data_IF_873972048548
#
_entry.id   IF_873972048548
#
_cell.length_a   1.000
_cell.length_b   1.000
_cell.length_c   1.000
_cell.angle_alpha   90.00
_cell.angle_beta   90.00
_cell.angle_gamma   90.00
#
_symmetry.space_group_name_H-M   'P 1'
#
loop_
_entity.id
_entity.type
_entity.pdbx_description
1 polymer ?
#
# COMPACT_ATOMS: atom_id res chain seq x y z
N UNK A 1 38.49 22.47 0.86
CA UNK A 1 38.32 21.08 1.59
C UNK A 1 37.85 19.75 0.94
N UNK A 2 38.21 18.65 0.29
CA UNK A 2 37.80 17.79 -0.50
C UNK A 2 36.85 16.37 0.22
N UNK A 3 35.51 16.74 -0.41
CA UNK A 3 34.84 15.38 -0.16
C UNK A 3 35.31 13.99 -0.06
N UNK A 4 35.61 13.49 0.65
CA UNK A 4 35.58 12.01 0.89
C UNK A 4 34.32 10.95 0.36
N UNK A 5 34.63 10.47 -0.68
CA UNK A 5 33.95 9.72 -1.92
C UNK A 5 33.32 8.12 -0.90
N UNK A 6 31.99 8.28 -0.34
CA UNK A 6 31.92 6.85 -0.06
C UNK A 6 31.67 5.91 -0.88
N UNK A 7 32.37 4.56 -1.04
CA UNK A 7 32.29 3.40 -1.70
C UNK A 7 31.69 2.20 -1.13
N UNK A 8 31.04 1.16 -1.83
CA UNK A 8 29.73 0.36 -1.60
C UNK A 8 30.40 -0.98 -2.33
N UNK A 9 30.48 -2.33 -1.30
CA UNK A 9 30.67 -3.47 -1.67
C UNK A 9 30.02 -4.12 -1.82
N UNK A 10 29.99 -4.82 -2.82
CA UNK A 10 28.81 -5.91 -3.44
C UNK A 10 28.76 -6.95 -4.50
N UNK A 11 28.89 -8.01 -4.30
CA UNK A 11 29.13 -9.45 -5.36
C UNK A 11 30.57 -9.28 -5.84
N UNK A 12 31.47 -9.13 -4.94
CA UNK A 12 32.78 -8.51 -5.14
C UNK A 12 33.40 -7.63 -5.74
N UNK A 13 32.86 -6.63 -6.07
CA UNK A 13 33.16 -5.25 -6.79
C UNK A 13 33.02 -4.32 -5.59
N UNK A 14 33.61 -3.05 -5.49
CA UNK A 14 33.63 -2.06 -4.54
C UNK A 14 33.55 -0.77 -5.64
N UNK A 15 32.26 -0.42 -5.06
CA UNK A 15 31.78 0.81 -6.35
C UNK A 15 31.55 2.02 -5.57
N UNK A 16 31.12 3.28 -5.96
CA UNK A 16 30.53 4.12 -5.59
C UNK A 16 29.19 4.49 -5.98
N UNK A 17 28.38 5.46 -5.76
CA UNK A 17 26.97 5.39 -5.85
C UNK A 17 26.76 5.76 -7.41
N UNK A 18 27.44 6.45 -7.70
CA UNK A 18 27.10 6.85 -9.59
C UNK A 18 27.70 5.65 -9.71
N UNK A 19 28.96 4.83 -10.02
CA UNK A 19 28.96 3.45 -10.75
C UNK A 19 27.99 2.67 -10.25
N UNK A 20 27.34 2.53 -9.33
CA UNK A 20 26.35 1.25 -9.34
C UNK A 20 24.94 1.43 -9.68
N UNK A 21 24.77 3.24 -9.72
CA UNK A 21 23.98 3.21 -10.23
C UNK A 21 23.90 2.81 -11.95
N UNK A 22 25.13 3.39 -12.84
CA UNK A 22 25.11 3.04 -13.91
C UNK A 22 25.46 1.49 -14.19
N UNK A 23 25.97 0.41 -13.55
CA UNK A 23 25.85 -0.82 -13.17
C UNK A 23 24.16 -1.45 -13.46
N UNK A 24 23.64 -0.83 -12.32
CA UNK A 24 22.17 -1.24 -12.24
C UNK A 24 21.36 -0.74 -12.74
N UNK A 25 21.29 0.41 -13.25
CA UNK A 25 20.46 0.58 -14.26
C UNK A 25 19.23 1.85 -12.99
N UNK A 26 19.70 1.87 -11.83
CA UNK A 26 19.28 3.08 -11.07
C UNK A 26 19.57 3.93 -10.74
N UNK A 27 18.52 5.27 -10.73
CA UNK A 27 19.77 6.51 -10.58
C UNK A 27 20.04 6.70 -9.05
N UNK A 28 21.22 7.15 -9.11
CA UNK A 28 22.16 6.99 -7.70
C UNK A 28 21.38 8.27 -6.36
N UNK A 29 20.37 9.03 -7.13
CA UNK A 29 19.34 9.64 -5.90
C UNK A 29 18.60 8.88 -5.17
N UNK A 30 18.00 7.61 -5.79
CA UNK A 30 17.18 6.89 -5.42
C UNK A 30 17.70 5.66 -4.67
N UNK A 31 19.24 5.58 -5.08
CA UNK A 31 19.91 4.42 -4.31
C UNK A 31 20.22 5.30 -2.91
N UNK A 32 20.66 6.60 -3.06
CA UNK A 32 20.74 7.34 -1.39
C UNK A 32 19.83 6.96 -0.92
N UNK A 33 18.42 7.60 -1.53
CA UNK A 33 17.29 7.39 -0.70
C UNK A 33 17.11 6.12 0.05
N UNK A 34 17.22 5.23 -0.75
CA UNK A 34 17.65 3.28 -0.11
C UNK A 34 17.95 3.22 1.06
N UNK A 35 19.40 3.79 0.40
CA UNK A 35 20.32 3.42 2.21
C UNK A 35 20.33 4.21 2.98
N UNK A 36 20.36 5.80 2.39
CA UNK A 36 20.37 6.86 3.59
C UNK A 36 18.95 6.85 3.91
N UNK A 37 17.85 7.32 3.49
CA UNK A 37 16.34 7.22 4.06
C UNK A 37 15.72 5.81 4.64
N UNK A 38 15.61 5.17 3.72
CA UNK A 38 15.06 3.99 4.07
C UNK A 38 15.66 2.91 5.09
N UNK A 39 16.99 3.27 4.73
CA UNK A 39 17.79 1.92 5.64
C UNK A 39 17.92 0.81 5.13
N UNK A 40 17.65 0.78 3.85
CA UNK A 40 17.88 -0.62 3.03
C UNK A 40 19.13 -1.24 3.18
N UNK A 41 19.28 -2.54 3.28
CA UNK A 41 20.72 -3.14 3.27
C UNK A 41 20.80 -3.16 1.49
N UNK A 42 22.21 -2.51 1.38
CA UNK A 42 23.00 -2.58 0.02
C UNK A 42 22.37 -3.59 -1.29
N UNK A 43 22.32 -4.74 -0.56
CA UNK A 43 21.63 -5.97 -1.72
C UNK A 43 20.55 -5.64 -2.47
N UNK A 44 19.50 -4.76 -1.55
CA UNK A 44 18.08 -4.74 -1.20
C UNK A 44 18.06 -3.55 -2.28
N UNK A 45 19.01 -2.82 -1.84
CA UNK A 45 18.81 -1.51 -2.66
C UNK A 45 19.20 -1.64 -3.94
N UNK A 46 20.17 -2.17 -4.61
CA UNK A 46 20.47 -2.28 -5.77
C UNK A 46 19.23 -3.54 -6.42
N UNK A 47 18.95 -4.69 -5.83
CA UNK A 47 18.29 -5.73 -6.32
C UNK A 47 17.02 -5.49 -6.87
N UNK A 48 16.08 -4.57 -6.18
CA UNK A 48 15.01 -4.20 -5.98
C UNK A 48 14.36 -3.15 -7.14
N UNK A 49 13.06 -3.32 -7.89
CA UNK A 49 13.07 -2.93 -8.79
C UNK A 49 12.22 -1.27 -8.44
N UNK A 50 12.48 -0.29 -9.16
CA UNK A 50 11.96 0.68 -8.93
C UNK A 50 10.86 1.31 -10.03
N UNK A 51 9.50 1.46 -9.29
CA UNK A 51 8.66 1.88 -9.98
C UNK A 51 8.70 3.09 -11.17
N UNK A 52 8.66 1.95 -11.93
CA UNK A 52 8.30 2.93 -13.24
C UNK A 52 7.60 4.51 -13.20
N UNK A 53 7.34 5.08 -14.39
CA UNK A 53 7.00 6.44 -14.36
C UNK A 53 5.55 6.20 -14.33
N UNK A 54 5.15 5.20 -15.00
CA UNK A 54 3.39 4.51 -15.33
C UNK A 54 2.87 4.03 -14.17
N UNK A 55 3.79 3.18 -13.33
CA UNK A 55 3.25 2.69 -12.65
C UNK A 55 3.10 4.00 -11.23
N UNK A 56 4.52 4.35 -11.44
CA UNK A 56 4.34 5.57 -10.27
C UNK A 56 2.96 6.89 -10.63
N UNK A 57 1.99 6.93 -12.18
CA UNK A 57 0.93 7.66 -11.64
C UNK A 57 -0.21 6.90 -11.55
N UNK A 58 -0.21 5.39 -11.61
CA UNK A 58 -1.48 4.65 -10.96
C UNK A 58 -1.53 4.79 -10.09
N UNK A 59 -0.23 4.30 -9.12
CA UNK A 59 -0.27 4.20 -7.54
C UNK A 59 -0.78 5.70 -7.09
N UNK A 60 -0.33 6.70 -7.55
CA UNK A 60 -0.69 8.30 -6.93
C UNK A 60 -2.04 8.58 -7.32
N UNK A 61 -2.71 7.40 -8.33
CA UNK A 61 -4.11 7.90 -8.84
C UNK A 61 -5.10 7.24 -8.03
N UNK A 62 -4.89 5.70 -7.70
CA UNK A 62 -5.31 4.80 -6.70
C UNK A 62 -4.92 5.61 -4.97
N UNK A 63 -3.83 6.08 -4.84
CA UNK A 63 -3.94 6.24 -3.19
C UNK A 63 -5.32 7.65 -3.14
N UNK A 64 -5.04 8.44 -4.45
CA UNK A 64 -5.87 9.69 -4.43
C UNK A 64 -7.41 9.18 -4.33
N UNK A 65 -7.90 7.61 -4.51
CA UNK A 65 -8.49 7.41 -4.30
C UNK A 65 -9.71 6.69 -3.75
N UNK A 66 -8.32 6.15 -3.21
CA UNK A 66 -8.52 5.62 -1.49
C UNK A 66 -8.32 6.72 -0.59
N UNK A 67 -7.50 7.56 -0.76
CA UNK A 67 -7.87 8.77 0.65
C UNK A 67 -9.20 8.93 0.47
N UNK A 68 -9.98 9.50 -0.76
CA UNK A 68 -11.16 10.03 -0.70
C UNK A 68 -12.27 9.38 -0.35
N UNK A 69 -11.90 7.77 -0.27
CA UNK A 69 -13.11 6.53 0.08
C UNK A 69 -12.96 6.91 1.36
N UNK A 70 -11.76 6.51 1.79
CA UNK A 70 -11.58 6.84 4.04
C UNK A 70 -12.26 8.03 4.33
N UNK A 71 -11.93 9.29 3.50
CA UNK A 71 -12.10 10.16 4.27
C UNK A 71 -13.96 10.23 4.07
N UNK A 72 -14.59 10.15 3.15
CA UNK A 72 -16.27 9.84 2.91
C UNK A 72 -16.36 8.84 3.89
N UNK A 73 -15.99 7.65 4.11
CA UNK A 73 -16.27 6.90 5.00
C UNK A 73 -16.57 7.06 6.53
N UNK A 74 -14.99 8.28 6.97
CA UNK A 74 -14.74 8.27 8.13
C UNK A 74 -15.57 9.63 8.79
N UNK A 75 -15.92 10.53 7.39
CA UNK A 75 -17.05 11.36 7.99
C UNK A 75 -18.27 11.24 8.16
N UNK A 76 -18.72 9.42 8.17
CA UNK A 76 -20.07 9.12 8.35
C UNK A 76 -21.15 9.13 6.80
N UNK A 77 -20.44 9.33 5.88
CA UNK A 77 -21.02 9.64 4.43
C UNK A 77 -22.20 8.58 4.42
N UNK A 78 -21.79 7.49 4.84
CA UNK A 78 -23.09 6.20 4.60
C UNK A 78 -24.43 6.25 4.91
N UNK A 79 -24.41 7.54 6.00
CA UNK A 79 -26.05 7.55 6.59
C UNK A 79 -26.50 8.59 5.63
N UNK A 80 -25.97 9.08 4.78
CA UNK A 80 -26.59 10.44 4.21
C UNK A 80 -27.88 9.86 3.19
N UNK A 81 -27.40 8.71 2.76
CA UNK A 81 -27.82 8.29 1.52
C UNK A 81 -29.13 7.04 1.65
N UNK A 82 -29.73 6.66 3.09
CA UNK A 82 -30.44 5.38 3.63
C UNK A 82 -31.61 6.68 4.48
N UNK A 83 -32.26 7.45 3.46
CA UNK A 83 -33.72 8.01 4.42
C UNK A 83 -34.14 6.86 4.55
N UNK A 84 -34.35 5.95 5.04
CA UNK A 84 -35.38 5.06 5.43
C UNK A 84 -36.84 5.82 5.46
N UNK A 85 -37.77 5.53 4.77
CA UNK A 85 -39.01 6.44 4.42
C UNK A 85 -39.70 6.07 5.85
N UNK A 86 -39.70 6.64 6.82
CA UNK A 86 -41.33 6.50 7.91
C UNK A 86 -42.33 6.36 7.32
N UNK A 87 -42.21 4.71 7.10
CA UNK A 87 -43.25 4.11 7.15
C UNK A 87 -44.16 3.68 8.39
N UNK A 88 -44.73 4.41 8.94
CA UNK A 88 -45.98 3.54 9.99
C UNK A 88 -46.92 2.44 9.32
N UNK A 89 -46.68 1.74 10.07
CA UNK A 89 -47.66 0.58 9.49
C UNK A 89 -47.64 -0.62 11.04
N UNK A 90 -47.95 -0.93 11.89
CA UNK A 90 -48.19 -1.63 12.99
C UNK A 90 -48.32 -3.35 11.83
N UNK A 91 -48.00 -4.15 12.41
CA UNK A 91 -47.38 -5.50 12.34
C UNK A 91 -46.91 -6.89 12.81
N UNK A 92 -47.79 -7.19 13.41
CA UNK A 92 -47.71 -8.49 14.41
C UNK A 92 -46.55 -9.46 14.31
N UNK A 93 -46.01 -10.22 15.33
CA UNK A 93 -44.71 -10.94 15.60
C UNK A 93 -45.61 -12.37 15.59
N UNK A 94 -45.77 -12.96 14.66
CA UNK A 94 -45.96 -14.65 14.60
C UNK A 94 -45.08 -14.82 14.95
N UNK A 95 -43.71 -15.67 15.87
CA UNK A 95 -44.68 -16.95 16.37
C UNK A 95 -43.40 -17.77 15.16
N UNK A 96 -42.68 -18.49 16.36
CA UNK A 96 -41.95 -19.61 15.91
C UNK A 96 -40.52 -19.99 15.78
N UNK A 97 -39.53 -19.61 16.49
CA UNK A 97 -38.43 -20.21 16.26
C UNK A 97 -38.55 -21.91 16.51
N UNK A 98 -38.56 -22.60 15.82
CA UNK A 98 -38.36 -23.93 15.20
C UNK A 98 -37.06 -24.21 15.48
N UNK A 99 -36.42 -24.93 16.17
CA UNK A 99 -34.88 -25.19 16.29
C UNK A 99 -34.99 -26.57 15.64
N UNK A 100 -34.30 -26.52 14.23
CA UNK A 100 -34.16 -27.96 13.87
C UNK A 100 -32.47 -28.37 13.50
N UNK A 101 -32.54 -29.51 14.72
CA UNK A 101 -31.19 -29.70 15.35
C UNK A 101 -30.61 -30.52 14.32
N UNK A 102 -29.14 -30.11 14.09
CA UNK A 102 -28.06 -31.06 13.26
C UNK A 102 -28.59 -32.21 13.50
N UNK A 103 -28.86 -33.19 12.90
CA UNK A 103 -28.47 -34.37 12.56
C UNK A 103 -27.63 -35.15 11.28
N UNK A 104 -26.06 -34.79 11.68
CA UNK A 104 -25.30 -35.23 10.43
C UNK A 104 -24.78 -36.87 11.16
N UNK A 105 -25.07 -37.83 10.32
CA UNK A 105 -24.34 -39.00 10.91
C UNK A 105 -24.43 -39.73 9.41
N UNK A 106 -23.08 -40.81 9.45
CA UNK A 106 -22.05 -40.89 8.72
C UNK A 106 -22.22 -41.65 7.32
#
# INVERSE_FOLDING_TARGET
MTKRVRTYTFAGKTLTLPQWADEVGIKAATLRDRIGEWKWPLERALTEPVMTADQRTVYNHNRRIIRRITAFVRTGGYEATFHTPSGTGAGSVPGDLQSDSRGNAP
#
